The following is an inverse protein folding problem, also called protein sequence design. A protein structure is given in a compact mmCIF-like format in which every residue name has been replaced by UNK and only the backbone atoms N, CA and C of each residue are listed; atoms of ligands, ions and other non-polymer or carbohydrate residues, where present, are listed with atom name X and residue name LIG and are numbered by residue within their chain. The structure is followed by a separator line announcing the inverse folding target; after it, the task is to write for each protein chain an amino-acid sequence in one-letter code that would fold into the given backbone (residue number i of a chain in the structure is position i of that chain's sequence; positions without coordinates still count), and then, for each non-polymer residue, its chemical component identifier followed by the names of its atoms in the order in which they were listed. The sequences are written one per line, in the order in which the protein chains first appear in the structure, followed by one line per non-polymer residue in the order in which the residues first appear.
data_IF_103627165557
#
_entry.id   IF_103627165557
#
_cell.length_a   1.000
_cell.length_b   1.000
_cell.length_c   1.000
_cell.angle_alpha   90.00
_cell.angle_beta   90.00
_cell.angle_gamma   90.00
#
_symmetry.space_group_name_H-M   'P 1'
#
loop_
_entity.id
_entity.type
_entity.pdbx_description
1 polymer ?
#
# COMPACT_ATOMS: atom_id res chain seq x y z
N UNK A 1 20.48 -25.26 23.05
CA UNK A 1 20.32 -26.02 21.62
C UNK A 1 18.52 -25.98 21.42
N UNK A 2 18.17 -25.55 20.12
CA UNK A 2 17.02 -25.24 20.31
C UNK A 2 16.08 -26.54 19.59
N UNK A 3 14.99 -26.85 20.18
CA UNK A 3 14.28 -28.15 20.14
C UNK A 3 12.98 -27.68 19.01
N UNK A 4 13.58 -29.42 18.42
CA UNK A 4 12.83 -28.94 16.95
C UNK A 4 11.34 -29.33 16.99
N UNK A 5 10.24 -29.50 18.53
CA UNK A 5 9.10 -28.93 18.55
C UNK A 5 8.52 -27.75 18.62
N UNK A 6 9.96 -26.55 18.94
CA UNK A 6 9.32 -25.48 19.26
C UNK A 6 9.14 -24.21 17.70
N UNK A 7 10.29 -25.23 16.90
CA UNK A 7 10.25 -24.80 15.48
C UNK A 7 9.05 -24.86 14.69
N UNK A 8 8.74 -26.39 15.22
CA UNK A 8 7.36 -26.83 14.41
C UNK A 8 5.70 -26.09 14.88
N UNK A 9 6.09 -25.46 16.09
CA UNK A 9 4.82 -25.04 16.60
C UNK A 9 4.75 -23.31 15.86
N UNK A 10 5.80 -22.92 15.93
CA UNK A 10 6.45 -21.24 15.42
C UNK A 10 4.68 -21.16 14.56
N UNK A 11 3.86 -20.06 14.41
CA UNK A 11 3.11 -19.66 13.39
C UNK A 11 3.71 -18.54 13.03
N UNK A 12 4.33 -18.00 12.63
CA UNK A 12 4.65 -16.67 11.44
C UNK A 12 3.63 -16.74 10.61
N UNK A 13 2.52 -15.42 10.61
CA UNK A 13 1.44 -15.76 10.05
C UNK A 13 0.85 -13.81 9.58
N UNK A 14 1.49 -13.43 8.43
CA UNK A 14 0.84 -12.32 8.13
C UNK A 14 -0.35 -11.94 8.11
N UNK A 15 -0.67 -10.79 8.45
CA UNK A 15 -2.73 -10.80 8.00
C UNK A 15 -2.64 -10.10 6.29
N UNK A 16 -3.55 -11.31 5.69
CA UNK A 16 -3.89 -10.67 4.52
C UNK A 16 -5.49 -10.90 3.95
N UNK A 17 -5.97 -9.95 3.15
CA UNK A 17 -7.50 -9.85 2.60
C UNK A 17 -8.16 -9.18 1.45
N UNK A 18 -8.87 -9.23 1.50
CA UNK A 18 -9.04 -8.09 0.00
C UNK A 18 -10.65 -7.91 0.40
N UNK A 19 -11.34 -6.73 -0.18
CA UNK A 19 -12.84 -5.96 -0.21
C UNK A 19 -13.01 -6.14 -1.71
N UNK A 20 -14.21 -6.67 -2.18
CA UNK A 20 -14.71 -6.22 -3.44
C UNK A 20 -16.00 -5.62 -3.31
N UNK A 21 -16.88 -4.64 -4.23
CA UNK A 21 -17.33 -4.00 -4.30
C UNK A 21 -18.40 -4.71 -5.85
N UNK A 22 -19.11 -5.84 -5.62
CA UNK A 22 -19.69 -6.54 -6.41
C UNK A 22 -20.62 -6.10 -7.47
N UNK A 23 -21.03 -4.44 -7.29
CA UNK A 23 -21.46 -3.56 -7.75
C UNK A 23 -20.89 -2.85 -8.82
N UNK A 24 -19.95 -3.01 -8.81
CA UNK A 24 -18.25 -2.28 -10.08
C UNK A 24 -18.45 -0.23 -9.18
N UNK A 25 -19.05 -0.12 -8.52
CA UNK A 25 -18.72 1.21 -7.95
C UNK A 25 -17.98 1.61 -7.25
N UNK A 26 -17.20 3.00 -7.98
CA UNK A 26 -15.90 2.72 -6.64
C UNK A 26 -16.52 3.34 -5.76
N UNK A 27 -16.27 3.70 -4.16
CA UNK A 27 -16.48 4.31 -3.07
C UNK A 27 -15.51 4.42 -2.07
N UNK A 28 -15.20 5.87 -1.42
CA UNK A 28 -14.13 5.23 -0.49
C UNK A 28 -14.12 4.69 0.59
N UNK A 29 -15.40 4.14 0.77
CA UNK A 29 -16.01 3.40 1.83
C UNK A 29 -15.03 2.34 1.58
N UNK A 30 -14.79 1.74 0.87
CA UNK A 30 -14.27 0.25 0.38
C UNK A 30 -12.33 0.48 0.80
N UNK A 31 -12.24 1.73 0.81
CA UNK A 31 -10.56 2.08 1.57
C UNK A 31 -10.89 2.13 2.64
N UNK A 32 -11.91 2.86 3.30
CA UNK A 32 -12.12 2.93 4.93
C UNK A 32 -12.33 1.69 5.72
N UNK A 33 -12.88 0.72 4.83
CA UNK A 33 -12.99 -0.97 5.37
C UNK A 33 -11.41 -1.46 5.38
N UNK A 34 -11.00 -1.13 4.21
CA UNK A 34 -9.86 -2.05 3.77
C UNK A 34 -8.43 -1.33 5.30
N UNK A 35 -8.39 -0.20 5.32
CA UNK A 35 -7.56 0.26 6.74
C UNK A 35 -7.98 0.04 8.26
N UNK A 36 -9.63 -0.28 7.95
CA UNK A 36 -10.07 -0.38 9.66
C UNK A 36 -9.50 -2.20 9.61
N UNK A 37 -9.83 -3.14 8.44
CA UNK A 37 -9.41 -4.37 8.46
C UNK A 37 -7.77 -4.52 8.61
N UNK A 38 -6.94 -3.99 8.16
CA UNK A 38 -5.86 -3.56 8.37
C UNK A 38 -4.98 -3.62 9.56
N UNK A 39 -5.99 -2.44 10.48
CA UNK A 39 -5.57 -2.33 12.12
C UNK A 39 -6.59 -3.50 12.47
N UNK A 40 -7.39 -3.98 12.65
CA UNK A 40 -7.48 -5.39 13.27
C UNK A 40 -6.59 -7.03 12.88
N UNK A 41 -5.18 -6.55 11.88
CA UNK A 41 -4.69 -7.60 12.00
C UNK A 41 -3.43 -7.44 12.38
N UNK A 42 -3.02 -5.55 13.83
CA UNK A 42 -2.09 -5.46 13.96
C UNK A 42 -1.37 -6.77 14.88
N UNK A 43 -2.15 -7.72 15.29
CA UNK A 43 -1.72 -8.62 16.44
C UNK A 43 -0.94 -9.78 15.34
N UNK A 44 -0.99 -9.61 14.30
CA UNK A 44 -0.48 -10.53 13.53
C UNK A 44 0.99 -10.10 12.13
N UNK A 45 1.27 -9.05 12.43
CA UNK A 45 2.59 -7.97 12.33
C UNK A 45 3.57 -7.78 13.29
N UNK A 46 5.17 -8.06 12.60
CA UNK A 46 6.17 -7.43 12.94
C UNK A 46 6.11 -6.15 13.48
N UNK A 47 7.07 -5.90 14.30
CA UNK A 47 7.20 -4.46 14.80
C UNK A 47 8.82 -4.53 15.44
N UNK A 48 9.53 -3.58 15.05
CA UNK A 48 10.73 -3.37 15.22
C UNK A 48 11.13 -3.32 17.10
N UNK A 49 11.99 -3.05 16.96
CA UNK A 49 12.47 -3.00 18.29
C UNK A 49 12.53 -1.31 19.67
N UNK A 50 11.94 -0.59 18.02
CA UNK A 50 11.48 0.60 19.05
C UNK A 50 10.09 0.46 19.41
N UNK A 51 9.66 -0.12 18.92
CA UNK A 51 8.21 -0.90 19.50
C UNK A 51 7.19 0.53 18.71
N UNK A 52 7.56 1.25 17.83
CA UNK A 52 7.04 2.29 16.99
C UNK A 52 7.20 1.68 15.50
N UNK A 53 7.83 1.27 15.10
CA UNK A 53 8.28 0.72 13.35
C UNK A 53 7.66 -0.53 12.79
N UNK A 54 6.59 -0.77 12.29
CA UNK A 54 6.23 -1.98 11.93
C UNK A 54 6.98 -2.56 10.86
N UNK A 55 7.12 -3.90 10.55
CA UNK A 55 7.77 -4.59 9.47
C UNK A 55 7.53 -4.06 8.35
N UNK A 56 5.93 -4.29 7.80
CA UNK A 56 5.34 -3.27 6.88
C UNK A 56 3.53 -3.56 7.02
N UNK A 57 2.64 -3.10 6.05
CA UNK A 57 1.83 -2.74 6.39
C UNK A 57 1.03 -2.04 4.10
N UNK A 58 0.17 -2.66 3.73
CA UNK A 58 0.05 -2.21 2.92
C UNK A 58 -1.28 -2.61 1.95
N UNK A 59 -1.64 -1.29 1.33
CA UNK A 59 -3.04 -1.89 0.36
C UNK A 59 -3.11 -1.23 -0.97
N UNK A 60 -3.53 -2.20 -1.94
CA UNK A 60 -3.92 -2.22 -3.33
C UNK A 60 -5.12 -1.80 -3.48
N UNK A 61 -5.62 -0.71 -4.47
CA UNK A 61 -6.62 -0.34 -5.07
C UNK A 61 -6.48 -0.38 -6.35
N UNK A 62 -7.24 0.22 -7.06
CA UNK A 62 -7.92 1.01 -8.34
C UNK A 62 -7.20 1.89 -8.22
N UNK A 63 -6.46 2.96 -9.82
CA UNK A 63 -6.05 4.02 -9.61
C UNK A 63 -7.35 4.82 -9.64
N UNK A 64 -6.40 5.78 -7.72
CA UNK A 64 -7.91 6.71 -7.72
C UNK A 64 -7.96 7.96 -8.74
N UNK A 65 -8.34 7.62 -10.07
CA UNK A 65 -8.53 8.53 -10.79
C UNK A 65 -9.26 10.16 -11.04
N UNK A 66 -10.09 10.03 -9.58
CA UNK A 66 -11.09 11.33 -8.93
C UNK A 66 -9.55 12.31 -8.38
N UNK A 67 -8.69 11.60 -7.38
CA UNK A 67 -7.74 11.97 -7.28
C UNK A 67 -6.41 12.61 -8.37
N UNK A 68 -5.97 11.57 -9.08
CA UNK A 68 -4.70 12.25 -10.25
C UNK A 68 -5.79 13.49 -11.23
N UNK A 69 -6.96 13.47 -11.42
CA UNK A 69 -7.90 14.46 -12.04
C UNK A 69 -8.03 15.80 -11.52
N UNK A 70 -8.13 15.96 -10.23
CA UNK A 70 -7.90 17.17 -8.85
C UNK A 70 -6.89 17.48 -9.50
N UNK A 71 -5.92 16.56 -9.17
CA UNK A 71 -4.32 17.36 -9.34
C UNK A 71 -4.21 17.61 -10.45
N UNK A 72 -4.62 17.48 -11.65
CA UNK A 72 -4.07 17.47 -13.00
C UNK A 72 -4.98 19.04 -13.64
N UNK A 73 -6.00 19.39 -12.83
CA UNK A 73 -6.87 20.31 -13.28
C UNK A 73 -5.95 21.55 -12.59
N UNK A 74 -5.47 21.53 -11.14
CA UNK A 74 -4.42 22.51 -10.44
C UNK A 74 -3.51 22.57 -10.93
N UNK A 75 -2.40 21.77 -12.10
CA UNK A 75 -1.84 21.84 -12.54
C UNK A 75 -1.89 22.93 -14.04
N UNK A 76 -3.04 22.74 -14.68
CA UNK A 76 -3.35 22.99 -15.68
C UNK A 76 -3.24 22.33 -16.95
N UNK A 77 -3.30 20.69 -16.33
CA UNK A 77 -2.86 19.46 -17.54
C UNK A 77 -4.47 19.17 -18.10
N UNK A 78 -4.11 18.77 -18.86
CA UNK A 78 -5.14 17.78 -19.92
C UNK A 78 -5.46 16.43 -18.37
N UNK A 79 -7.00 16.47 -18.31
CA UNK A 79 -7.44 14.90 -17.48
C UNK A 79 -7.21 14.01 -17.90
N UNK A 80 -6.76 13.12 -16.61
CA UNK A 80 -6.29 11.40 -17.62
C UNK A 80 -7.11 10.63 -18.07
N UNK A 81 -7.03 9.58 -19.07
CA UNK A 81 -7.96 8.99 -19.98
C UNK A 81 -7.09 7.50 -19.35
N UNK A 82 -8.50 7.02 -18.49
CA UNK A 82 -7.83 6.19 -17.21
C UNK A 82 -7.82 4.54 -17.90
N UNK A 83 -7.93 4.66 -19.51
CA UNK A 83 -7.80 3.69 -20.47
C UNK A 83 -6.51 3.74 -21.05
N UNK A 84 -5.85 4.39 -21.43
CA UNK A 84 -4.33 5.01 -22.10
C UNK A 84 -3.24 4.90 -20.24
N UNK A 85 -3.36 5.79 -19.74
CA UNK A 85 -2.81 6.35 -18.46
C UNK A 85 -2.42 5.16 -17.64
N UNK A 86 -0.87 5.16 -17.40
CA UNK A 86 -0.46 4.32 -16.45
C UNK A 86 -0.05 4.82 -15.17
N UNK A 87 -0.01 4.72 -13.74
CA UNK A 87 0.45 5.30 -13.13
C UNK A 87 1.81 4.32 -12.14
N UNK A 88 2.69 5.24 -11.81
CA UNK A 88 3.77 4.18 -10.99
C UNK A 88 3.64 4.43 -9.87
N UNK A 89 3.85 3.79 -8.78
CA UNK A 89 4.44 4.26 -7.82
C UNK A 89 6.03 3.59 -7.55
N UNK A 90 6.45 4.84 -6.88
CA UNK A 90 8.11 4.36 -6.96
C UNK A 90 8.86 5.06 -5.77
N UNK A 91 9.81 3.77 -5.48
CA UNK A 91 10.74 4.33 -4.12
C UNK A 91 12.07 5.35 -4.82
N UNK A 92 12.31 6.11 -4.75
CA UNK A 92 13.67 6.62 -5.15
C UNK A 92 14.94 7.44 -3.76
N UNK A 93 15.70 7.35 -4.38
CA UNK A 93 17.11 7.65 -3.29
C UNK A 93 16.82 9.20 -2.69
N UNK A 94 17.01 9.44 -1.26
CA UNK A 94 16.55 10.98 -0.78
C UNK A 94 18.17 11.65 -1.24
N UNK A 95 19.31 10.88 -1.55
CA UNK A 95 20.30 11.77 -1.82
C UNK A 95 19.96 12.79 -3.62
N UNK A 96 20.31 13.81 -3.56
CA UNK A 96 20.41 14.44 -4.89
C UNK A 96 21.05 13.84 -6.07
N UNK A 97 22.14 13.36 -6.03
CA UNK A 97 22.72 12.72 -7.02
C UNK A 97 22.28 11.70 -7.23
N UNK A 98 22.01 10.71 -6.78
CA UNK A 98 21.16 9.27 -6.84
C UNK A 98 19.88 9.53 -7.28
N UNK A 99 19.06 10.66 -7.06
CA UNK A 99 18.20 10.49 -7.47
C UNK A 99 17.55 11.58 -8.73
N UNK A 100 18.66 12.19 -9.19
CA UNK A 100 18.85 12.71 -10.34
C UNK A 100 19.36 11.11 -11.26
N UNK A 101 20.31 10.37 -11.12
CA UNK A 101 20.85 9.78 -11.83
C UNK A 101 19.44 8.37 -11.69
N UNK A 102 18.75 8.02 -10.71
CA UNK A 102 17.89 7.40 -11.05
C UNK A 102 16.18 7.49 -12.00
N UNK A 103 16.06 9.20 -12.24
CA UNK A 103 15.05 9.58 -12.86
C UNK A 103 15.45 9.44 -14.52
N UNK A 104 17.19 9.64 -14.88
CA UNK A 104 17.19 9.73 -16.11
C UNK A 104 17.17 8.32 -16.22
#
# INVERSE_FOLDING_TARGET
VVNLEDIISERGACGVGFIANLRHKASHAIISDALTALGCMEHRGGCGADNDSGDGAGVMSSIPWDLFNNWADKQGIALFNESNTGVGMVFLPKDEVQLKEAKT
#
